data_IF_036890293364
#
_entry.id   IF_036890293364
#
_cell.length_a   1.000
_cell.length_b   1.000
_cell.length_c   1.000
_cell.angle_alpha   90.00
_cell.angle_beta   90.00
_cell.angle_gamma   90.00
#
_symmetry.space_group_name_H-M   'P 1'
#
loop_
_entity.id
_entity.type
_entity.pdbx_description
1 polymer ?
#
# COMPACT_ATOMS: atom_id res chain seq x y z
N UNK A 1 12.77 14.96 -33.09
CA UNK A 1 13.40 15.02 -31.92
C UNK A 1 11.72 14.54 -31.22
N UNK A 2 11.13 15.54 -31.21
CA UNK A 2 9.23 15.74 -30.97
C UNK A 2 8.59 14.48 -30.75
N UNK A 3 8.61 13.74 -32.15
CA UNK A 3 7.89 12.39 -32.68
C UNK A 3 8.59 11.14 -32.22
N UNK A 4 10.50 11.57 -31.60
CA UNK A 4 10.63 10.19 -30.73
C UNK A 4 10.30 10.21 -29.49
N UNK A 5 9.92 11.51 -28.98
CA UNK A 5 9.22 11.78 -27.33
C UNK A 5 7.91 11.31 -27.38
N UNK A 6 7.36 10.95 -28.31
CA UNK A 6 5.87 11.48 -28.30
C UNK A 6 5.64 9.79 -28.63
N UNK A 7 6.14 9.31 -29.37
CA UNK A 7 6.26 7.40 -29.24
C UNK A 7 6.96 7.20 -27.81
N UNK A 8 8.13 7.69 -27.24
CA UNK A 8 8.42 7.30 -26.18
C UNK A 8 7.26 7.37 -25.09
N UNK A 9 6.50 8.56 -24.62
CA UNK A 9 5.32 8.78 -24.10
C UNK A 9 3.90 7.84 -24.47
N UNK A 10 4.01 7.38 -25.36
CA UNK A 10 2.63 6.46 -25.76
C UNK A 10 3.28 4.87 -25.41
N UNK A 11 4.21 4.64 -25.44
CA UNK A 11 4.90 3.42 -24.70
C UNK A 11 4.56 3.25 -23.53
N UNK A 12 5.61 4.33 -22.62
CA UNK A 12 5.54 4.63 -21.09
C UNK A 12 3.79 4.63 -20.66
N UNK A 13 2.83 4.93 -21.48
CA UNK A 13 1.68 5.33 -21.28
C UNK A 13 0.58 3.96 -21.25
N UNK A 14 1.22 2.97 -22.20
CA UNK A 14 0.92 1.75 -22.07
C UNK A 14 0.91 0.71 -21.53
N UNK A 15 0.18 -0.07 -21.24
CA UNK A 15 0.43 -1.78 -20.12
C UNK A 15 1.94 -1.77 -20.18
N UNK A 16 2.74 -1.80 -21.22
CA UNK A 16 3.71 -2.39 -21.35
C UNK A 16 4.88 -1.39 -20.53
N UNK A 17 4.80 -0.06 -21.04
CA UNK A 17 5.66 1.24 -20.29
C UNK A 17 5.39 0.60 -18.24
N UNK A 18 3.92 0.42 -18.16
CA UNK A 18 3.79 -0.17 -16.48
C UNK A 18 4.59 -1.32 -16.57
N UNK A 19 4.97 -2.37 -17.28
CA UNK A 19 5.50 -3.43 -17.03
C UNK A 19 6.83 -3.06 -16.93
N UNK A 20 7.83 -2.05 -17.98
CA UNK A 20 9.04 -1.54 -17.62
C UNK A 20 9.64 -1.05 -16.24
N UNK A 21 8.17 -0.03 -16.02
CA UNK A 21 8.49 0.74 -14.31
C UNK A 21 8.23 -0.42 -13.43
N UNK A 22 7.47 -1.46 -13.45
CA UNK A 22 7.89 -1.84 -12.08
C UNK A 22 8.85 -2.93 -12.19
N UNK A 23 9.52 -3.76 -13.38
CA UNK A 23 10.33 -4.36 -13.34
C UNK A 23 11.67 -3.66 -13.24
N UNK A 24 12.01 -2.14 -13.52
CA UNK A 24 12.90 -1.23 -12.94
C UNK A 24 12.85 -1.09 -11.34
N UNK A 25 11.85 -0.51 -10.92
CA UNK A 25 11.19 -0.08 -9.77
C UNK A 25 11.55 -2.04 -8.91
N UNK A 26 11.42 -2.81 -9.43
CA UNK A 26 11.88 -4.19 -8.66
C UNK A 26 13.43 -4.73 -8.29
N UNK A 27 14.21 -4.14 -9.21
CA UNK A 27 15.45 -4.21 -9.33
C UNK A 27 15.75 -2.99 -8.61
N UNK A 28 15.60 -1.96 -8.79
CA UNK A 28 15.91 -0.74 -7.26
C UNK A 28 15.68 -1.58 -6.12
N UNK A 29 14.69 -2.03 -5.80
CA UNK A 29 13.85 -2.80 -4.59
C UNK A 29 14.80 -3.95 -4.04
N UNK A 30 15.79 -4.61 -5.38
CA UNK A 30 16.84 -5.62 -4.85
C UNK A 30 17.87 -4.85 -4.06
N UNK A 31 18.17 -3.73 -4.47
CA UNK A 31 19.31 -3.40 -3.89
C UNK A 31 19.66 -3.36 -2.53
N UNK A 32 20.21 -3.97 -1.37
CA UNK A 32 20.66 -4.11 -0.30
C UNK A 32 21.84 -2.85 0.64
N UNK A 33 21.63 -1.80 1.34
CA UNK A 33 22.56 -1.32 1.38
C UNK A 33 22.58 -1.45 3.09
N UNK A 34 23.61 -1.63 3.47
CA UNK A 34 23.58 -2.61 5.21
C UNK A 34 23.22 -3.48 5.52
N UNK A 35 22.20 -4.59 4.12
CA UNK A 35 21.40 -5.02 4.50
C UNK A 35 20.25 -4.94 4.98
N UNK A 36 19.88 -3.92 4.69
CA UNK A 36 18.31 -3.13 4.33
C UNK A 36 18.59 -3.61 3.59
N UNK A 37 17.43 -3.91 2.51
CA UNK A 37 16.53 -3.89 1.09
C UNK A 37 15.12 -2.84 1.31
N UNK A 38 15.05 -1.90 -0.25
CA UNK A 38 13.90 -1.00 -0.39
C UNK A 38 12.63 -2.16 -0.15
N UNK A 39 12.84 -3.67 -1.25
CA UNK A 39 12.05 -4.16 -1.46
C UNK A 39 11.10 -3.56 -2.46
N UNK A 40 9.29 -3.96 -2.39
CA UNK A 40 8.83 -3.10 -3.16
C UNK A 40 8.54 -1.66 -3.58
N UNK A 41 8.98 -1.29 -2.30
CA UNK A 41 8.86 0.08 -2.43
C UNK A 41 10.10 1.35 -3.18
N UNK A 42 10.58 0.24 -4.16
CA UNK A 42 11.23 0.39 -4.92
C UNK A 42 10.55 1.25 -6.50
N UNK A 43 9.23 0.03 -6.36
CA UNK A 43 8.39 0.27 -7.77
C UNK A 43 7.90 1.91 -7.28
N UNK A 44 7.78 1.98 -6.45
CA UNK A 44 6.99 3.26 -5.93
C UNK A 44 8.18 4.68 -6.51
N UNK A 45 9.26 4.00 -5.98
CA UNK A 45 10.36 5.23 -6.05
C UNK A 45 10.66 5.66 -7.59
N UNK A 46 10.67 4.50 -8.35
CA UNK A 46 10.83 4.43 -9.77
C UNK A 46 9.85 5.32 -10.69
N UNK A 47 8.56 5.08 -9.72
CA UNK A 47 6.95 5.45 -10.82
C UNK A 47 6.98 7.11 -10.57
N UNK A 48 7.52 7.27 -9.30
CA UNK A 48 7.45 8.99 -9.07
C UNK A 48 8.47 9.36 -9.68
N UNK A 49 9.61 8.98 -9.96
CA UNK A 49 11.05 9.13 -10.92
C UNK A 49 10.81 9.43 -12.37
N UNK A 50 9.89 8.19 -12.94
CA UNK A 50 9.12 8.53 -14.46
C UNK A 50 8.39 9.58 -14.54
N UNK A 51 7.09 9.46 -13.57
CA UNK A 51 6.39 10.49 -13.91
C UNK A 51 6.53 12.08 -13.47
N UNK A 52 8.46 12.02 -12.82
CA UNK A 52 8.53 13.81 -12.91
C UNK A 52 9.54 14.05 -14.23
N UNK A 53 9.98 12.53 -14.43
CA UNK A 53 10.86 13.02 -15.54
C UNK A 53 10.07 13.32 -16.89
N UNK A 54 8.68 12.57 -17.46
CA UNK A 54 7.85 12.83 -18.20
C UNK A 54 6.96 14.36 -17.93
N UNK A 55 7.08 14.84 -16.59
CA UNK A 55 6.36 15.84 -16.74
C UNK A 55 7.40 16.99 -16.76
N UNK A 56 8.57 16.90 -16.23
CA UNK A 56 9.43 17.72 -17.05
C UNK A 56 9.91 18.31 -18.75
N UNK A 57 9.33 16.75 -18.82
CA UNK A 57 9.64 16.90 -20.64
C UNK A 57 8.55 17.73 -21.05
N UNK A 58 7.58 18.18 -20.63
CA UNK A 58 6.53 18.87 -20.60
C UNK A 58 4.92 18.14 -21.03
N UNK A 59 5.29 16.56 -20.77
CA UNK A 59 3.74 15.67 -20.94
C UNK A 59 3.11 15.41 -19.26
N UNK A 60 2.11 15.71 -19.89
CA UNK A 60 1.03 15.05 -18.32
C UNK A 60 0.61 13.82 -18.59
N UNK A 61 1.26 13.04 -17.62
CA UNK A 61 0.85 11.93 -17.60
C UNK A 61 0.06 12.11 -15.91
N UNK A 62 -0.38 13.25 -15.47
CA UNK A 62 -1.37 12.80 -14.68
C UNK A 62 -2.62 12.38 -14.55
N UNK A 63 -3.07 13.20 -16.09
CA UNK A 63 -4.42 13.05 -16.77
C UNK A 63 -4.47 11.23 -16.96
N UNK A 64 -3.89 10.76 -17.68
CA UNK A 64 -3.52 9.35 -18.26
C UNK A 64 -4.70 8.13 -17.15
N UNK A 65 -5.62 7.83 -17.40
CA UNK A 65 -7.01 6.97 -16.89
C UNK A 65 -6.63 5.68 -16.27
N UNK A 66 -5.30 5.15 -17.22
CA UNK A 66 -4.95 3.57 -16.72
C UNK A 66 -4.04 4.20 -15.46
N UNK A 67 -3.21 4.56 -15.27
CA UNK A 67 -3.05 4.56 -13.71
C UNK A 67 -3.66 4.61 -12.63
N UNK A 68 -5.10 5.35 -12.80
CA UNK A 68 -6.18 5.65 -11.93
C UNK A 68 -6.88 3.74 -11.74
N UNK A 69 -6.49 3.36 -12.59
CA UNK A 69 -7.10 1.44 -12.70
C UNK A 69 -6.78 0.76 -11.96
N UNK A 70 -5.27 1.31 -12.53
CA UNK A 70 -3.97 0.29 -12.35
C UNK A 70 -3.68 0.26 -9.96
N UNK A 71 -4.26 1.62 -10.06
CA UNK A 71 -4.11 2.13 -8.62
C UNK A 71 -5.08 1.20 -8.35
N UNK A 72 -6.71 1.10 -8.37
CA UNK A 72 -7.77 0.27 -8.32
C UNK A 72 -7.66 -1.08 -8.06
N UNK A 73 -7.21 -1.34 -9.03
CA UNK A 73 -6.96 -3.18 -9.17
C UNK A 73 -5.91 -3.39 -8.14
N UNK A 74 -4.69 -2.83 -8.14
CA UNK A 74 -3.78 -3.11 -7.41
C UNK A 74 -4.03 -2.78 -5.91
N UNK A 75 -4.55 -2.09 -5.39
CA UNK A 75 -5.07 -2.01 -3.92
C UNK A 75 -6.33 -3.03 -3.89
N UNK A 76 -7.02 -3.23 -4.50
CA UNK A 76 -8.03 -4.10 -4.18
C UNK A 76 -7.45 -5.59 -3.76
N UNK A 77 -6.42 -5.88 -4.65
CA UNK A 77 -6.10 -7.65 -4.57
C UNK A 77 -5.01 -7.37 -3.11
N UNK A 78 -4.12 -5.81 -3.28
CA UNK A 78 -3.27 -5.79 -1.93
C UNK A 78 -4.17 -6.05 -0.68
N UNK A 79 -5.08 -5.59 -0.62
CA UNK A 79 -5.68 -5.02 0.30
C UNK A 79 -6.73 -6.46 0.86
N UNK A 80 -7.31 -7.01 0.10
CA UNK A 80 -8.28 -8.44 0.16
C UNK A 80 -7.24 -9.50 0.87
N UNK A 81 -5.76 -9.19 0.41
CA UNK A 81 -4.95 -10.46 0.69
C UNK A 81 -4.31 -10.29 1.72
N UNK A 82 -4.14 -9.01 1.93
CA UNK A 82 -4.04 -8.65 3.53
C UNK A 82 -4.69 -8.93 4.68
N UNK A 83 -5.93 -8.07 4.25
CA UNK A 83 -7.49 -8.61 5.30
C UNK A 83 -7.32 -10.33 5.47
N UNK A 84 -7.51 -11.14 4.50
CA UNK A 84 -7.75 -12.60 4.72
C UNK A 84 -6.68 -13.03 5.10
N UNK A 85 -5.19 -12.57 5.67
CA UNK A 85 -4.06 -12.90 6.19
C UNK A 85 -4.56 -12.58 7.93
N UNK A 86 -5.12 -11.52 7.94
CA UNK A 86 -4.74 -10.52 9.28
C UNK A 86 -6.01 -11.79 9.75
N UNK A 87 -7.03 -11.73 9.40
CA UNK A 87 -8.59 -12.45 10.02
C UNK A 87 -7.91 -14.43 9.56
N UNK A 88 -6.99 -14.71 9.30
CA UNK A 88 -6.26 -16.04 9.43
C UNK A 88 -5.57 -15.86 10.75
N UNK A 89 -4.22 -15.15 10.58
CA UNK A 89 -3.75 -14.85 12.16
C UNK A 89 -4.62 -14.51 13.19
N UNK A 90 -5.63 -13.81 13.03
CA UNK A 90 -6.67 -13.77 14.40
C UNK A 90 -6.89 -15.06 15.17
N UNK A 91 -7.84 -15.75 13.98
CA UNK A 91 -8.27 -17.44 14.90
C UNK A 91 -6.77 -17.80 15.01
N UNK A 92 -5.66 -17.47 14.99
CA UNK A 92 -4.53 -18.58 15.34
C UNK A 92 -3.92 -18.43 17.26
N UNK A 93 -4.53 -16.59 17.65
CA UNK A 93 -4.06 -16.35 18.60
C UNK A 93 -5.16 -15.79 19.79
N UNK A 94 -4.99 -16.20 21.32
CA UNK A 94 -5.80 -15.54 22.12
C UNK A 94 -6.00 -14.68 21.85
N UNK A 95 -7.75 -14.66 22.04
CA UNK A 95 -8.37 -12.79 21.54
C UNK A 95 -7.69 -12.04 22.95
N UNK A 96 -7.64 -12.64 24.12
CA UNK A 96 -6.27 -11.14 25.27
C UNK A 96 -5.47 -10.88 24.42
N UNK A 97 -4.89 -11.85 23.87
CA UNK A 97 -3.22 -11.32 23.24
C UNK A 97 -3.87 -10.45 22.16
N UNK A 98 -4.83 -10.88 21.02
CA UNK A 98 -4.78 -10.60 19.98
C UNK A 98 -6.14 -8.50 20.33
N UNK A 99 -6.59 -8.99 21.66
CA UNK A 99 -7.20 -7.63 22.19
C UNK A 99 -5.93 -6.32 22.47
N UNK A 100 -5.01 -6.98 23.53
CA UNK A 100 -4.11 -6.04 24.07
C UNK A 100 -2.99 -5.38 22.34
N UNK A 101 -2.97 -6.30 21.79
CA UNK A 101 -1.85 -5.91 20.42
C UNK A 101 -2.72 -4.89 19.85
N UNK A 102 -4.19 -5.27 19.66
CA UNK A 102 -5.00 -4.06 19.24
C UNK A 102 -5.20 -2.75 19.66
N UNK A 103 -5.14 -2.47 21.45
CA UNK A 103 -4.76 -1.58 21.74
C UNK A 103 -3.62 -0.76 21.99
N UNK A 104 -2.44 -1.50 21.86
CA UNK A 104 -1.16 -0.95 21.73
C UNK A 104 -0.57 0.03 20.24
N UNK A 105 -1.64 -1.10 19.15
CA UNK A 105 -1.57 -0.42 17.86
C UNK A 105 -2.52 0.80 17.54
N UNK A 106 -3.48 0.76 18.27
CA UNK A 106 -4.67 2.10 17.99
C UNK A 106 -3.74 3.12 19.21
N UNK A 107 -3.05 2.69 20.06
CA UNK A 107 -2.51 4.08 20.90
C UNK A 107 -1.03 4.61 19.99
N UNK A 108 -0.43 3.71 19.25
CA UNK A 108 0.68 4.05 18.57
C UNK A 108 0.10 4.95 17.62
N UNK A 109 -0.95 4.50 16.69
CA UNK A 109 -1.31 5.32 16.22
C UNK A 109 -2.08 6.51 16.32
N UNK A 110 -2.60 6.39 17.49
CA UNK A 110 -3.27 7.58 17.71
C UNK A 110 -2.20 9.08 18.20
N UNK A 111 -0.88 8.37 18.55
CA UNK A 111 0.00 8.98 19.06
C UNK A 111 0.92 9.66 18.17
N UNK A 112 0.98 8.77 16.97
CA UNK A 112 1.60 9.17 15.64
C UNK A 112 0.70 10.03 14.82
N UNK A 113 -0.57 10.19 14.67
CA UNK A 113 -1.77 11.12 14.74
C UNK A 113 -1.44 12.61 15.26
N UNK A 114 -1.49 12.56 16.22
CA UNK A 114 -1.43 13.62 16.95
C UNK A 114 0.20 14.08 17.04
N UNK A 115 1.41 13.95 16.65
CA UNK A 115 2.68 14.34 16.66
C UNK A 115 2.29 15.00 14.87
N UNK A 116 1.52 14.27 13.84
CA UNK A 116 1.51 14.93 12.71
C UNK A 116 0.60 16.07 12.81
N UNK A 117 -0.48 16.14 13.38
CA UNK A 117 -1.59 16.79 13.52
C UNK A 117 -0.40 18.70 13.84
N UNK A 118 0.30 18.54 15.31
CA UNK A 118 1.22 19.32 15.88
C UNK A 118 2.22 19.82 14.56
N UNK A 119 2.93 18.83 13.79
CA UNK A 119 3.77 19.37 12.70
C UNK A 119 2.54 20.17 11.79
N UNK A 120 1.83 19.76 11.40
CA UNK A 120 0.61 20.41 10.39
C UNK A 120 0.12 21.73 10.89
N UNK A 121 -0.10 21.81 12.15
CA UNK A 121 -0.43 23.33 12.98
C UNK A 121 1.16 24.20 12.81
N UNK A 122 2.07 23.62 12.88
CA UNK A 122 3.27 24.42 13.05
C UNK A 122 3.71 24.76 11.82
N UNK A 123 3.75 24.37 10.61
CA UNK A 123 3.75 24.46 9.06
C UNK A 123 2.82 24.28 8.32
N UNK A 124 1.56 25.53 7.93
CA UNK A 124 1.17 25.54 6.92
C UNK A 124 1.56 25.41 5.38
N UNK A 125 2.77 25.67 5.18
CA UNK A 125 2.73 25.75 4.13
C UNK A 125 3.14 24.20 2.88
N UNK A 126 2.72 23.22 3.86
CA UNK A 126 3.04 21.98 3.52
C UNK A 126 1.42 21.22 3.26
N UNK A 127 1.19 20.57 1.80
CA UNK A 127 -0.18 20.01 2.13
C UNK A 127 -0.83 19.29 2.99
N UNK A 128 -2.05 18.93 3.44
CA UNK A 128 -2.28 18.34 4.09
C UNK A 128 -2.39 16.65 3.81
N UNK A 129 -2.63 16.60 2.46
CA UNK A 129 -2.46 15.60 1.82
C UNK A 129 -1.00 15.07 1.87
N UNK A 130 0.28 15.20 1.63
CA UNK A 130 2.03 15.33 2.17
C UNK A 130 1.82 14.58 3.50
N UNK A 131 1.55 15.44 4.58
CA UNK A 131 1.69 15.45 5.97
C UNK A 131 0.77 13.88 5.96
N UNK A 132 -0.69 13.57 5.05
CA UNK A 132 -0.91 12.24 6.29
C UNK A 132 -0.15 11.20 5.08
N UNK A 133 0.41 11.13 3.98
CA UNK A 133 1.06 10.65 3.25
C UNK A 133 2.36 10.27 4.56
N UNK A 134 2.98 11.36 4.53
CA UNK A 134 4.65 11.16 5.29
C UNK A 134 3.92 10.56 6.82
N UNK A 135 2.83 10.53 7.61
CA UNK A 135 2.39 9.75 8.52
C UNK A 135 2.23 7.92 8.38
N UNK A 136 1.42 7.84 7.09
CA UNK A 136 1.49 6.17 6.47
C UNK A 136 2.48 6.00 6.16
N UNK A 137 3.71 6.49 5.60
CA UNK A 137 5.28 5.98 5.44
C UNK A 137 5.98 5.64 6.84
N UNK A 138 6.12 6.44 7.64
CA UNK A 138 6.29 6.68 8.80
C UNK A 138 5.92 5.50 9.70
N UNK A 139 4.81 5.02 9.59
CA UNK A 139 3.68 4.13 10.03
C UNK A 139 4.08 2.78 9.28
N UNK A 140 4.68 3.28 8.18
CA UNK A 140 4.61 1.41 7.53
C UNK A 140 3.34 0.75 6.83
N UNK A 141 2.45 1.77 6.96
CA UNK A 141 0.90 1.35 6.77
C UNK A 141 0.51 1.40 5.40
N UNK A 142 0.76 0.31 4.45
CA UNK A 142 0.25 0.70 2.77
C UNK A 142 -1.18 0.72 2.78
N UNK A 143 -2.03 -0.36 3.91
CA UNK A 143 -3.41 0.40 3.22
C UNK A 143 -3.77 1.50 4.02
N UNK A 144 -3.60 1.99 5.13
CA UNK A 144 -3.74 3.34 5.26
C UNK A 144 -3.75 4.21 4.11
N UNK A 145 -2.27 4.61 3.42
CA UNK A 145 -1.97 5.21 2.61
C UNK A 145 -3.09 4.78 1.52
N UNK A 146 -3.25 3.96 1.12
CA UNK A 146 -4.64 3.82 0.47
C UNK A 146 -5.74 4.34 0.46
N UNK A 147 -6.29 3.67 1.90
CA UNK A 147 -7.48 4.50 2.37
C UNK A 147 -7.47 6.21 2.39
N UNK A 148 -6.32 6.87 2.84
CA UNK A 148 -6.23 8.09 2.63
C UNK A 148 -6.62 8.54 1.66
N UNK A 149 -6.00 7.99 0.32
CA UNK A 149 -6.62 8.65 -1.17
C UNK A 149 -7.63 8.62 -1.27
N UNK A 150 -8.92 7.95 -0.99
CA UNK A 150 -10.67 7.84 -0.90
C UNK A 150 -11.19 9.30 0.00
N UNK A 151 -10.22 9.51 0.56
CA UNK A 151 -11.19 10.69 1.65
C UNK A 151 -11.33 12.00 0.65
N UNK A 152 -12.41 12.71 0.68
CA UNK A 152 -12.88 14.05 -0.02
C UNK A 152 -12.10 14.61 0.87
N UNK A 153 -11.77 16.05 -0.42
CA UNK A 153 -10.61 16.70 -0.30
C UNK A 153 -9.57 16.10 -0.33
N UNK A 154 -8.72 15.37 -0.28
CA UNK A 154 -7.49 14.79 -0.09
C UNK A 154 -6.83 14.13 -1.40
N UNK A 155 -5.96 14.63 -1.84
CA UNK A 155 -5.10 14.46 -3.05
C UNK A 155 -4.29 13.11 -3.11
N UNK A 156 -4.98 12.07 -3.52
CA UNK A 156 -4.12 10.82 -3.56
C UNK A 156 -2.82 10.71 -4.27
N UNK A 157 -2.32 11.54 -5.25
CA UNK A 157 -0.83 11.31 -5.45
C UNK A 157 0.23 12.68 -4.34
N UNK A 158 -0.71 13.13 -4.03
CA UNK A 158 0.11 13.62 -2.79
C UNK A 158 0.90 12.87 -1.43
N UNK A 159 -0.33 12.02 -1.31
CA UNK A 159 -0.38 11.30 -0.33
C UNK A 159 0.49 10.30 -0.75
N UNK A 160 0.63 9.98 -1.65
CA UNK A 160 1.73 8.55 -2.65
C UNK A 160 3.32 9.30 -2.35
N UNK A 161 3.32 11.08 -2.69
CA UNK A 161 4.52 11.63 -2.52
C UNK A 161 5.03 11.00 -1.08
N UNK A 162 4.09 12.10 -0.11
CA UNK A 162 4.59 11.92 1.13
C UNK A 162 4.70 10.24 1.78
N UNK A 163 4.11 9.43 1.37
CA UNK A 163 4.06 8.10 1.51
C UNK A 163 5.84 7.58 1.25
N UNK A 164 6.37 7.96 0.05
CA UNK A 164 7.25 7.78 -0.96
C UNK A 164 8.56 7.97 -0.09
N UNK A 165 8.05 9.36 0.79
CA UNK A 165 9.68 10.05 1.11
C UNK A 165 9.82 9.44 2.54
N UNK A 166 8.75 9.53 3.37
CA UNK A 166 9.36 8.83 4.94
C UNK A 166 9.16 7.53 4.64
N UNK A 167 8.39 6.54 3.77
CA UNK A 167 8.56 5.08 4.25
C UNK A 167 9.96 4.30 4.59
N UNK A 168 11.03 4.95 3.44
CA UNK A 168 12.32 4.73 3.98
C UNK A 168 12.90 4.89 4.94
N UNK A 169 12.88 5.88 5.62
CA UNK A 169 12.76 6.04 7.19
C UNK A 169 12.84 5.26 7.94
N UNK A 170 10.80 5.19 7.69
CA UNK A 170 9.96 4.24 8.88
C UNK A 170 10.52 3.13 8.85
N UNK A 171 11.05 2.03 7.80
CA UNK A 171 11.23 0.92 7.77
C UNK A 171 12.91 0.83 8.42
N UNK A 172 13.95 1.64 8.00
CA UNK A 172 15.12 1.55 8.80
C UNK A 172 14.85 2.07 10.28
N UNK A 173 14.11 2.86 10.58
CA UNK A 173 14.07 3.40 12.09
C UNK A 173 13.71 2.00 12.67
N UNK A 174 12.69 1.06 12.13
CA UNK A 174 12.02 -0.18 12.80
C UNK A 174 12.85 -1.17 12.67
N UNK A 175 13.82 -1.08 11.67
CA UNK A 175 14.41 -2.50 11.58
C UNK A 175 15.73 -2.02 12.93
N UNK A 176 16.59 -1.22 12.89
CA UNK A 176 17.18 -0.37 14.02
C UNK A 176 16.52 -0.67 15.21
N UNK A 177 15.31 -0.43 15.33
CA UNK A 177 14.52 0.17 17.04
C UNK A 177 14.18 -1.90 17.52
N UNK A 178 13.67 -2.63 16.34
CA UNK A 178 14.16 -4.46 16.80
C UNK A 178 15.41 -4.70 17.03
N UNK A 179 16.49 -4.48 15.72
CA UNK A 179 17.61 -4.91 16.26
C UNK A 179 18.49 -4.25 17.56
N UNK A 180 18.19 -3.52 18.31
CA UNK A 180 18.38 -2.78 19.69
C UNK A 180 17.58 -3.02 20.67
N UNK A 181 16.08 -3.49 20.31
CA UNK A 181 15.53 -4.58 21.55
C UNK A 181 15.81 -5.84 21.81
N UNK A 182 16.20 -6.53 20.57
CA UNK A 182 16.26 -7.77 20.74
C UNK A 182 17.84 -8.13 21.19
N UNK A 183 18.75 -7.27 20.96
CA UNK A 183 19.88 -7.36 21.24
C UNK A 183 20.82 -8.42 20.87
N UNK A 184 20.40 -8.99 19.61
CA UNK A 184 20.72 -10.02 18.60
C UNK A 184 20.75 -9.34 17.70
N UNK A 185 21.57 -10.01 16.22
CA UNK A 185 21.14 -10.33 14.80
C UNK A 185 19.68 -10.53 14.70
N UNK A 186 19.07 -10.37 14.88
CA UNK A 186 17.41 -11.17 13.97
C UNK A 186 17.64 -11.12 12.53
N UNK A 187 18.00 -12.49 12.75
CA UNK A 187 17.92 -13.30 11.32
C UNK A 187 16.75 -13.21 11.38
N UNK A 188 16.00 -12.81 10.64
CA UNK A 188 14.56 -13.10 10.33
C UNK A 188 14.32 -14.02 9.35
N UNK A 189 14.73 -15.14 10.47
CA UNK A 189 13.84 -16.02 9.94
C UNK A 189 12.45 -16.35 10.71
N UNK A 190 11.51 -15.47 9.29
CA UNK A 190 10.13 -15.91 9.54
C UNK A 190 9.98 -16.85 8.96
N UNK A 191 10.47 -18.05 9.68
CA UNK A 191 10.09 -19.52 8.99
C UNK A 191 8.31 -19.56 9.54
N UNK A 192 7.70 -18.63 8.76
CA UNK A 192 6.02 -19.10 9.06
C UNK A 192 6.00 -20.79 8.61
N UNK A 193 5.84 -21.58 9.21
CA UNK A 193 5.76 -22.49 9.21
C UNK A 193 3.86 -22.41 9.32
N UNK A 194 3.73 -21.69 8.06
CA UNK A 194 2.50 -22.03 7.66
C UNK A 194 1.90 -23.47 7.17
N UNK A 195 0.99 -24.13 7.71
CA UNK A 195 0.11 -25.31 6.90
C UNK A 195 -0.57 -24.94 5.69
N UNK A 196 0.83 -25.80 4.81
CA UNK A 196 -0.24 -25.13 3.56
C UNK A 196 -1.45 -25.39 3.63
N UNK A 197 -2.51 -24.61 3.33
CA UNK A 197 -3.55 -25.01 3.45
C UNK A 197 -3.73 -25.60 1.64
N UNK A 198 -3.71 -26.20 1.67
CA UNK A 198 -4.19 -27.15 0.24
C UNK A 198 -5.40 -26.91 -0.20
N UNK A 199 -5.62 -25.23 -1.47
CA UNK A 199 -6.77 -25.22 -1.06
C UNK A 199 -7.18 -25.31 -3.04
N UNK A 200 -8.28 -25.12 -3.49
CA UNK A 200 -8.40 -24.89 -4.95
C UNK A 200 -7.81 -23.38 -4.97
N UNK A 201 -7.01 -23.27 -5.91
CA UNK A 201 -6.23 -21.65 -6.24
C UNK A 201 -7.44 -20.83 -6.95
N UNK A 202 -8.08 -21.41 -7.95
CA UNK A 202 -9.28 -20.68 -8.53
C UNK A 202 -10.20 -20.58 -7.80
N UNK A 203 -10.75 -21.34 -6.86
CA UNK A 203 -11.52 -21.17 -6.13
C UNK A 203 -11.57 -20.02 -4.95
N UNK A 204 -10.09 -19.83 -4.20
CA UNK A 204 -9.81 -19.27 -3.57
C UNK A 204 -10.17 -17.58 -4.22
N UNK A 205 -9.24 -17.43 -5.61
CA UNK A 205 -9.41 -16.01 -6.30
C UNK A 205 -10.86 -15.71 -6.25
N UNK A 206 -11.85 -16.52 -6.81
CA UNK A 206 -13.05 -16.60 -6.60
C UNK A 206 -14.08 -15.53 -5.43
N UNK A 207 -13.34 -16.22 -4.25
CA UNK A 207 -13.71 -15.87 -3.19
C UNK A 207 -13.05 -14.48 -2.88
N UNK A 208 -11.66 -14.37 -3.47
CA UNK A 208 -11.14 -13.03 -3.20
C UNK A 208 -12.30 -12.09 -3.58
N UNK A 209 -12.76 -12.52 -5.35
CA UNK A 209 -13.62 -11.47 -5.86
C UNK A 209 -14.97 -10.82 -5.49
N UNK A 210 -15.12 -11.76 -4.67
CA UNK A 210 -16.46 -11.80 -3.67
C UNK A 210 -16.30 -10.78 -2.57
N UNK A 211 -15.13 -11.08 -1.89
CA UNK A 211 -14.71 -10.67 -1.05
C UNK A 211 -14.11 -8.83 -1.29
N UNK A 212 -13.74 -8.58 -2.57
CA UNK A 212 -13.93 -6.70 -2.96
C UNK A 212 -15.28 -6.22 -3.47
N UNK A 213 -16.14 -7.45 -3.81
CA UNK A 213 -17.29 -6.96 -4.34
C UNK A 213 -18.13 -6.37 -3.05
N UNK A 214 -18.37 -7.00 -1.95
CA UNK A 214 -19.04 -7.25 -0.58
C UNK A 214 -18.24 -5.93 -0.13
N UNK A 215 -16.79 -6.19 0.14
CA UNK A 215 -15.92 -4.76 0.53
C UNK A 215 -16.67 -3.88 0.76
N UNK A 216 -16.22 -3.39 -1.05
CA UNK A 216 -16.65 -1.99 -1.50
C UNK A 216 -18.17 -1.63 -1.41
N UNK A 217 -19.10 -2.65 -1.41
CA UNK A 217 -20.59 -2.27 -0.54
C UNK A 217 -20.56 -1.72 0.46
N UNK A 218 -19.80 -2.92 1.41
CA UNK A 218 -19.75 -2.12 2.74
C UNK A 218 -18.88 -1.25 2.89
N UNK A 219 -17.73 -0.20 2.00
CA UNK A 219 -17.60 0.70 2.64
C UNK A 219 -18.48 2.05 1.98
N UNK A 220 -19.91 1.96 1.42
CA UNK A 220 -20.05 3.05 1.18
C UNK A 220 -21.14 3.14 2.42
N UNK A 221 -21.17 2.87 3.20
CA UNK A 221 -22.16 2.38 4.58
C UNK A 221 -21.42 4.02 4.90
N UNK A 222 -22.05 5.00 5.48
CA UNK A 222 -21.98 6.41 6.34
C UNK A 222 -21.37 5.54 7.76
N UNK A 223 -20.09 6.34 8.00
CA UNK A 223 -19.76 6.13 9.75
C UNK A 223 -20.94 6.86 10.27
N UNK A 224 -21.81 6.13 11.67
CA UNK A 224 -23.06 7.33 12.31
C UNK A 224 -22.05 8.44 13.09
N UNK A 225 -20.92 8.63 13.07
CA UNK A 225 -20.41 9.71 13.97
C UNK A 225 -20.29 11.09 12.84
N UNK A 226 -20.15 10.64 11.80
CA UNK A 226 -19.21 11.87 11.08
C UNK A 226 -19.90 11.92 9.49
N UNK A 227 -20.98 10.91 8.70
CA UNK A 227 -21.44 11.11 8.11
C UNK A 227 -20.63 10.06 6.72
N UNK A 228 -19.05 10.66 7.22
CA UNK A 228 -18.46 10.26 5.82
C UNK A 228 -18.27 8.46 5.66
N UNK A 229 -18.46 8.00 4.23
CA UNK A 229 -18.42 6.66 4.08
C UNK A 229 -17.14 5.94 4.87
N UNK A 230 -17.07 5.00 5.19
CA UNK A 230 -15.72 3.68 5.55
C UNK A 230 -15.05 3.88 4.41
N UNK A 231 -15.00 4.10 3.26
CA UNK A 231 -14.41 3.70 2.20
C UNK A 231 -14.21 2.22 1.87
N UNK A 232 -14.20 2.12 0.64
CA UNK A 232 -13.91 0.95 -0.33
C UNK A 232 -12.51 0.06 -0.03
N UNK A 233 -11.72 0.61 0.62
CA UNK A 233 -10.44 0.22 0.99
C UNK A 233 -10.86 -0.35 2.35
N UNK A 234 -11.13 0.19 3.31
CA UNK A 234 -11.42 -0.08 4.60
C UNK A 234 -12.35 -1.31 5.00
N UNK A 235 -13.42 -1.15 4.47
CA UNK A 235 -14.75 -2.08 3.93
C UNK A 235 -14.29 -3.60 3.38
N UNK A 236 -13.42 -3.52 2.31
CA UNK A 236 -12.47 -4.39 1.55
C UNK A 236 -11.27 -5.53 2.71
N UNK A 237 -11.00 -4.55 3.38
CA UNK A 237 -10.37 -4.78 4.75
C UNK A 237 -10.92 -5.97 5.55
N UNK A 238 -12.23 -5.11 5.85
CA UNK A 238 -13.13 -5.31 6.76
C UNK A 238 -13.20 -6.88 5.95
N UNK A 239 -13.96 -6.93 5.19
CA UNK A 239 -14.83 -8.27 4.96
C UNK A 239 -14.12 -9.16 4.39
N UNK A 240 -12.74 -9.14 4.19
CA UNK A 240 -11.70 -10.08 3.77
C UNK A 240 -11.60 -10.68 5.03
N UNK A 241 -10.82 -9.53 6.17
CA UNK A 241 -10.30 -10.31 7.29
C UNK A 241 -11.11 -10.89 8.05
N UNK A 242 -12.85 -11.01 7.97
CA UNK A 242 -14.17 -11.71 8.56
C UNK A 242 -13.71 -12.99 7.37
N UNK A 243 -13.67 -12.72 6.00
CA UNK A 243 -13.77 -14.11 5.24
C UNK A 243 -12.56 -15.13 5.91
N UNK A 244 -11.29 -14.37 6.01
CA UNK A 244 -9.86 -14.81 6.43
C UNK A 244 -9.95 -15.95 7.84
N UNK A 245 -11.27 -15.22 8.32
CA UNK A 245 -11.11 -15.70 10.05
C UNK A 245 -12.23 -17.16 10.07
N UNK A 246 -13.43 -16.59 9.19
CA UNK A 246 -14.12 -17.80 8.83
C UNK A 246 -14.08 -19.23 7.85
N UNK A 247 -13.60 -18.37 6.37
CA UNK A 247 -13.47 -18.98 5.57
C UNK A 247 -12.45 -20.66 5.33
N UNK A 248 -11.70 -21.00 6.56
CA UNK A 248 -10.78 -21.75 6.29
C UNK A 248 -10.14 -22.29 5.22
N UNK A 249 -10.73 -23.61 4.82
CA UNK A 249 -9.86 -24.21 3.15
C UNK A 249 -10.57 -23.49 1.86
N UNK A 250 -11.31 -23.01 2.26
CA UNK A 250 -12.29 -21.87 1.23
C UNK A 250 -11.46 -20.74 0.97
N UNK A 251 -10.18 -20.76 1.74
CA UNK A 251 -9.36 -18.72 1.70
C UNK A 251 -8.01 -19.35 0.55
N UNK A 252 -7.82 -18.00 0.09
CA UNK A 252 -7.09 -18.72 -0.68
C UNK A 252 -5.24 -18.88 -0.26
N UNK A 253 -4.90 -20.19 -0.90
CA UNK A 253 -3.38 -20.81 -0.46
C UNK A 253 -2.76 -19.79 -0.22
N UNK A 254 -1.28 -19.84 0.41
CA UNK A 254 -0.84 -18.99 1.59
C UNK A 254 0.13 -18.09 0.71
N UNK A 255 1.08 -19.21 -0.48
CA UNK A 255 1.60 -18.81 -1.42
C UNK A 255 1.16 -17.64 -2.18
N UNK A 256 -0.04 -17.98 -2.87
CA UNK A 256 -0.63 -17.32 -3.66
C UNK A 256 -1.07 -16.28 -3.79
N UNK A 257 -2.07 -15.96 -2.56
CA UNK A 257 -2.18 -14.44 -1.69
C UNK A 257 -0.97 -13.85 -1.54
N UNK A 258 0.38 -14.11 -1.37
CA UNK A 258 1.60 -13.79 -0.97
C UNK A 258 2.41 -12.93 -2.11
N UNK A 259 2.11 -14.01 -3.42
CA UNK A 259 2.05 -13.41 -4.88
C UNK A 259 1.23 -12.47 -5.36
N UNK A 260 0.10 -12.41 -4.93
CA UNK A 260 -1.34 -11.99 -5.15
C UNK A 260 -1.09 -10.63 -4.38
N UNK A 261 -0.79 -10.51 -3.55
CA UNK A 261 -0.39 -9.63 -2.66
C UNK A 261 0.69 -8.56 -2.96
N UNK A 262 2.00 -9.16 -3.44
CA UNK A 262 2.79 -8.44 -4.36
C UNK A 262 2.55 -8.04 -5.20
N UNK A 263 1.82 -8.27 -6.43
CA UNK A 263 1.74 -7.81 -7.98
C UNK A 263 0.72 -6.47 -7.08
N UNK A 264 -0.49 -6.75 -6.87
CA UNK A 264 -1.74 -6.15 -6.33
C UNK A 264 -0.92 -4.47 -5.19
N UNK A 265 0.63 -4.81 -4.78
CA UNK A 265 1.19 -3.48 -4.08
C UNK A 265 1.98 -3.32 -5.49
N UNK A 266 2.98 -3.41 -6.26
CA UNK A 266 3.26 -3.35 -7.41
C UNK A 266 2.87 -2.54 -8.20
N UNK A 267 1.83 -2.68 -8.56
CA UNK A 267 0.47 -2.24 -9.79
C UNK A 267 -0.25 -1.05 -8.89
N UNK A 268 -0.66 -1.20 -7.37
CA UNK A 268 -0.76 0.31 -6.91
C UNK A 268 0.41 1.16 -6.89
N UNK A 269 1.35 0.84 -6.85
CA UNK A 269 2.40 1.86 -6.62
C UNK A 269 2.72 2.50 -7.87
N UNK A 270 2.82 1.52 -9.14
CA UNK A 270 3.08 2.07 -10.34
C UNK A 270 1.91 3.49 -10.29
N UNK A 271 0.45 2.89 -10.55
CA UNK A 271 -0.51 3.33 -10.11
C UNK A 271 -0.68 4.93 -9.89
N UNK A 272 -0.44 5.15 -8.36
CA UNK A 272 -0.24 6.33 -7.57
C UNK A 272 1.05 7.15 -7.53
N UNK A 273 2.35 6.50 -8.38
CA UNK A 273 3.73 6.82 -8.26
C UNK A 273 3.97 7.98 -9.31
N UNK A 274 3.78 7.28 -10.64
CA UNK A 274 3.34 8.11 -11.51
C UNK A 274 2.57 9.44 -11.48
N UNK A 275 1.44 9.62 -11.26
CA UNK A 275 1.03 10.46 -11.27
C UNK A 275 1.29 11.35 -10.36
N UNK A 276 1.74 10.81 -8.77
CA UNK A 276 2.29 11.74 -7.98
C UNK A 276 3.57 12.35 -8.67
N UNK A 277 4.54 11.47 -9.12
CA UNK A 277 5.73 12.25 -9.65
C UNK A 277 5.70 13.44 -10.24
N UNK A 278 4.60 13.36 -11.20
CA UNK A 278 4.42 14.41 -12.28
C UNK A 278 3.87 16.33 -11.64
N UNK A 279 3.10 15.39 -10.47
CA UNK A 279 2.71 16.50 -9.19
C UNK A 279 3.46 16.98 -8.71
N UNK A 280 4.74 16.61 -7.95
CA UNK A 280 5.66 16.98 -7.89
C UNK A 280 6.27 18.24 -8.40
N UNK A 281 6.70 18.41 -9.48
CA UNK A 281 7.17 19.13 -10.22
C UNK A 281 6.04 20.04 -11.20
N UNK A 282 5.24 20.07 -11.07
CA UNK A 282 4.28 20.86 -11.61
C UNK A 282 3.75 21.93 -10.71
#
# INVERSE_FOLDING_TARGET
MRWFMEVIYDFFTSFAGVCVIVAAGYLVGRVRVRGISLGLAGVLICAVFFGAAFSACGFDVSSVPMFGVLSKIGTSLFVACVGMRAGRSIRRVRLSDAAAAAVCGMLVSALGFLVMNVIALSDSSVPRSVILGIFCGAMTNTPAMAAAGELCGINAAEVALGYGSAYLFGVVFIVLAVQFMTGRRCEATIMERGEFITGNTVRGFVWLCVCVAAGSAVGKIPLPFSGVPIGWTAGTLTVSAVFGYYGGKRALPQKCSELLRGIGLMLFFAGTGVPAGAQAIA
#
